data_IF_935098741134
#
_entry.id   IF_935098741134
#
_cell.length_a   1.000
_cell.length_b   1.000
_cell.length_c   1.000
_cell.angle_alpha   90.00
_cell.angle_beta   90.00
_cell.angle_gamma   90.00
#
_symmetry.space_group_name_H-M   'P 1'
#
loop_
_entity.id
_entity.type
_entity.pdbx_description
1 polymer ?
#
# COMPACT_ATOMS: atom_id res chain seq x y z
N UNK A 1 8.25 -3.28 16.04
CA UNK A 1 7.91 -3.31 17.30
C UNK A 1 7.69 -4.62 17.44
N UNK A 2 6.44 -5.53 16.02
CA UNK A 2 5.97 -6.85 16.67
C UNK A 2 7.74 -7.85 16.50
N UNK A 3 8.39 -7.73 15.87
CA UNK A 3 9.80 -8.56 15.71
C UNK A 3 10.39 -8.27 17.58
N UNK A 4 10.55 -7.29 17.86
CA UNK A 4 10.90 -7.22 19.15
C UNK A 4 10.20 -7.61 20.31
N UNK A 5 9.01 -7.79 19.97
CA UNK A 5 7.76 -8.59 20.78
C UNK A 5 8.05 -9.92 21.03
N UNK A 6 8.70 -10.51 20.10
CA UNK A 6 8.98 -12.28 20.19
C UNK A 6 7.71 -12.66 18.88
N UNK A 7 6.73 -12.13 18.51
CA UNK A 7 6.14 -12.27 16.91
C UNK A 7 6.74 -13.00 16.19
N UNK A 8 6.35 -14.37 16.06
CA UNK A 8 6.94 -14.77 14.30
C UNK A 8 6.43 -13.95 13.29
N UNK A 9 6.98 -14.33 12.38
CA UNK A 9 6.49 -13.67 10.93
C UNK A 9 5.33 -13.99 10.38
N UNK A 10 4.55 -15.27 11.11
CA UNK A 10 3.35 -15.76 10.67
C UNK A 10 2.56 -14.91 11.83
N UNK A 11 2.53 -15.29 12.77
CA UNK A 11 1.93 -14.13 13.55
C UNK A 11 1.69 -12.94 13.28
N UNK A 12 2.65 -12.20 12.63
CA UNK A 12 2.02 -10.69 12.66
C UNK A 12 1.44 -10.60 10.75
N UNK A 13 2.15 -11.89 9.77
CA UNK A 13 1.11 -12.13 8.73
C UNK A 13 -0.49 -12.21 8.82
N UNK A 14 -0.84 -12.34 10.00
CA UNK A 14 -2.17 -12.50 10.64
C UNK A 14 -2.76 -11.02 10.72
N UNK A 15 -1.77 -10.73 11.50
CA UNK A 15 -2.17 -9.25 12.25
C UNK A 15 -2.43 -8.30 10.81
N UNK A 16 -1.19 -8.59 9.46
CA UNK A 16 -1.39 -7.43 8.64
C UNK A 16 -2.19 -7.78 7.68
N UNK A 17 -2.74 -9.14 7.96
CA UNK A 17 -4.09 -9.80 6.70
C UNK A 17 -5.36 -9.23 7.43
N UNK A 18 -5.43 -9.55 8.63
CA UNK A 18 -6.79 -8.72 9.23
C UNK A 18 -7.33 -7.51 9.32
N UNK A 19 -6.33 -6.58 9.36
CA UNK A 19 -5.91 -5.13 9.80
C UNK A 19 -6.79 -4.03 8.70
N UNK A 20 -6.31 -4.33 7.21
CA UNK A 20 -6.85 -3.74 6.32
C UNK A 20 -8.70 -4.02 6.01
N UNK A 21 -8.87 -5.27 6.26
CA UNK A 21 -10.50 -6.03 6.17
C UNK A 21 -11.48 -5.30 6.63
N UNK A 22 -11.68 -4.17 8.34
CA UNK A 22 -12.38 -3.65 8.36
C UNK A 22 -13.08 -2.57 7.26
N UNK A 23 -11.21 -1.78 7.01
CA UNK A 23 -11.30 -0.66 6.34
C UNK A 23 -12.69 -0.92 5.10
N UNK A 24 -12.64 -2.32 4.25
CA UNK A 24 -13.40 -2.73 3.31
C UNK A 24 -15.06 -1.93 3.34
N UNK A 25 -15.52 -2.25 4.81
CA UNK A 25 -16.72 -1.84 4.75
C UNK A 25 -16.91 -0.43 5.52
N UNK A 26 -15.71 -0.28 6.24
CA UNK A 26 -16.23 1.10 7.01
C UNK A 26 -15.72 2.44 6.26
N UNK A 27 -14.61 2.34 4.90
CA UNK A 27 -15.05 3.54 3.79
C UNK A 27 -16.46 3.58 3.48
N UNK A 28 -16.80 2.86 2.50
CA UNK A 28 -18.46 3.30 1.78
C UNK A 28 -19.47 3.42 3.20
N UNK A 29 -19.31 3.25 4.34
CA UNK A 29 -20.02 3.41 5.49
C UNK A 29 -19.73 5.14 6.55
N UNK A 30 -18.74 5.10 6.01
CA UNK A 30 -18.17 7.05 7.12
C UNK A 30 -18.13 7.99 5.53
N UNK A 31 -18.24 7.15 4.54
CA UNK A 31 -18.58 8.29 3.25
C UNK A 31 -19.91 8.68 3.18
N UNK A 32 -21.11 7.32 3.41
CA UNK A 32 -21.95 8.26 3.38
C UNK A 32 -22.63 8.60 4.47
N UNK A 33 -22.33 8.35 5.80
CA UNK A 33 -22.33 9.13 6.99
C UNK A 33 -21.89 10.75 6.49
N UNK A 34 -20.70 11.01 6.50
CA UNK A 34 -19.93 12.02 5.97
C UNK A 34 -20.74 13.19 4.91
N UNK A 35 -21.43 12.04 3.77
CA UNK A 35 -21.82 12.90 3.16
C UNK A 35 -23.56 13.30 3.43
N UNK A 36 -24.26 12.78 4.32
CA UNK A 36 -25.53 12.72 4.45
C UNK A 36 -25.54 13.88 5.72
N UNK A 37 -24.87 13.80 7.00
CA UNK A 37 -24.29 15.15 7.56
C UNK A 37 -23.80 16.33 7.44
N UNK A 38 -23.22 16.05 6.09
CA UNK A 38 -22.45 17.37 5.05
C UNK A 38 -21.09 17.97 5.97
N UNK A 39 -20.14 16.84 6.97
CA UNK A 39 -19.45 16.79 8.05
C UNK A 39 -18.13 16.85 7.75
N UNK A 40 -17.86 16.75 6.77
CA UNK A 40 -16.05 16.28 6.04
C UNK A 40 -15.25 16.61 7.12
N UNK A 41 -15.00 17.87 7.06
CA UNK A 41 -14.19 18.25 8.69
C UNK A 41 -14.57 17.74 9.61
N UNK A 42 -15.39 17.74 10.66
CA UNK A 42 -15.83 16.87 11.55
C UNK A 42 -15.11 15.01 11.88
N UNK A 43 -15.26 14.42 10.42
CA UNK A 43 -15.53 13.07 10.40
C UNK A 43 -13.34 12.93 10.41
N UNK A 44 -13.07 14.45 8.95
CA UNK A 44 -11.75 14.26 9.62
C UNK A 44 -10.64 14.51 10.77
N UNK A 45 -11.69 15.64 11.63
CA UNK A 45 -11.14 15.56 12.89
C UNK A 45 -10.91 14.41 14.00
N UNK A 46 -12.18 13.39 13.99
CA UNK A 46 -12.40 12.69 14.82
C UNK A 46 -11.49 11.20 14.40
N UNK A 47 -11.01 11.14 13.19
CA UNK A 47 -9.92 10.41 12.29
C UNK A 47 -9.03 10.82 12.85
N UNK A 48 -8.24 12.13 13.12
CA UNK A 48 -6.70 12.55 13.56
C UNK A 48 -6.82 12.38 15.03
N UNK A 49 -7.73 12.27 15.92
CA UNK A 49 -7.97 12.21 17.28
C UNK A 49 -8.12 10.39 17.77
N UNK A 50 -9.21 9.65 16.73
CA UNK A 50 -8.42 8.33 16.75
C UNK A 50 -7.31 7.70 16.31
N UNK A 51 -6.61 8.08 15.40
CA UNK A 51 -4.83 8.11 15.20
C UNK A 51 -4.28 8.51 16.39
N UNK A 52 -4.53 9.63 16.89
CA UNK A 52 -3.65 10.06 17.90
C UNK A 52 -3.94 9.12 19.40
N UNK A 53 -4.89 8.58 19.51
CA UNK A 53 -5.36 7.33 20.67
C UNK A 53 -4.82 6.42 20.38
N UNK A 54 -5.00 5.83 18.76
CA UNK A 54 -4.21 4.24 18.80
C UNK A 54 -2.36 4.79 18.89
N UNK A 55 -1.76 5.50 18.69
CA UNK A 55 -0.34 6.49 18.90
C UNK A 55 0.07 5.87 20.62
N UNK A 56 -0.93 6.23 21.17
CA UNK A 56 -0.96 6.39 22.77
C UNK A 56 -0.95 5.49 23.41
N UNK A 57 -2.39 4.76 22.73
CA UNK A 57 -2.10 3.36 23.29
C UNK A 57 -1.13 2.53 22.66
N UNK A 58 -0.43 2.35 21.69
CA UNK A 58 0.79 1.75 21.19
C UNK A 58 1.68 2.08 21.74
N UNK A 59 2.23 2.93 22.20
CA UNK A 59 3.09 3.61 23.10
C UNK A 59 3.12 3.08 24.30
N UNK A 60 1.67 3.29 24.73
CA UNK A 60 1.39 2.91 26.50
C UNK A 60 1.30 1.11 27.13
N UNK A 61 1.73 0.39 25.48
CA UNK A 61 1.29 -0.77 25.52
C UNK A 61 3.04 -1.50 26.35
N UNK A 62 2.39 -2.44 27.08
CA UNK A 62 4.04 -2.92 28.04
C UNK A 62 4.92 -3.48 26.93
N UNK A 63 6.48 -2.62 27.47
CA UNK A 63 7.61 -3.30 26.14
C UNK A 63 7.70 -4.83 26.11
N UNK A 64 8.97 -5.20 25.39
CA UNK A 64 8.94 -6.42 24.73
C UNK A 64 9.19 -7.05 25.93
N UNK A 65 8.47 -8.27 25.99
CA UNK A 65 8.24 -8.89 27.98
C UNK A 65 9.27 -10.42 27.39
N UNK A 66 9.78 -10.85 25.88
CA UNK A 66 10.63 -12.19 26.18
C UNK A 66 11.97 -11.66 25.26
N UNK A 67 12.78 -12.53 25.75
CA UNK A 67 14.39 -12.50 24.99
C UNK A 67 14.22 -13.88 24.37
N UNK A 68 13.56 -13.77 23.00
CA UNK A 68 13.38 -14.85 21.53
C UNK A 68 11.95 -14.85 21.03
N UNK A 69 11.80 -15.90 20.03
CA UNK A 69 10.64 -15.91 19.36
C UNK A 69 9.77 -16.60 20.31
N UNK A 70 8.35 -16.09 20.27
CA UNK A 70 7.49 -16.62 21.15
C UNK A 70 6.68 -17.72 20.45
N UNK A 71 6.56 -19.29 21.01
CA UNK A 71 5.47 -19.85 20.19
C UNK A 71 4.10 -19.36 19.74
N UNK A 72 3.60 -19.60 18.39
CA UNK A 72 2.67 -18.93 18.01
C UNK A 72 1.14 -19.23 19.09
N UNK A 73 1.31 -20.62 19.71
CA UNK A 73 -0.01 -20.75 20.24
C UNK A 73 -0.23 -19.94 21.47
N UNK A 74 1.22 -19.54 22.37
CA UNK A 74 1.24 -18.77 23.32
C UNK A 74 0.62 -17.23 23.38
N UNK A 75 1.46 -16.85 21.91
CA UNK A 75 1.14 -15.40 21.26
C UNK A 75 -0.55 -15.24 21.56
N UNK A 76 -1.41 -16.59 20.43
CA UNK A 76 -2.41 -16.29 20.14
C UNK A 76 -3.03 -16.36 21.92
N UNK A 77 -2.68 -17.00 22.77
CA UNK A 77 -3.48 -17.22 23.79
C UNK A 77 -3.52 -15.66 25.05
N UNK A 78 -2.79 -14.67 24.58
CA UNK A 78 -2.31 -13.73 25.36
C UNK A 78 -2.88 -12.58 25.19
N UNK A 79 -3.72 -12.02 26.17
CA UNK A 79 -4.34 -10.79 26.13
C UNK A 79 -3.69 -9.76 25.23
N UNK A 80 -2.43 -9.82 26.02
CA UNK A 80 -1.13 -8.18 24.81
C UNK A 80 -1.36 -8.78 23.28
N UNK A 81 -1.59 -9.84 22.81
CA UNK A 81 -1.70 -10.17 21.55
C UNK A 81 -2.64 -9.32 20.98
N UNK A 82 -4.23 -10.05 21.59
CA UNK A 82 -5.55 -9.21 21.23
C UNK A 82 -5.65 -8.05 21.02
N UNK A 83 -4.96 -7.52 22.78
CA UNK A 83 -4.96 -5.74 22.42
C UNK A 83 -4.33 -5.35 21.28
N UNK A 84 -2.75 -5.64 20.79
CA UNK A 84 -2.14 -5.51 20.16
C UNK A 84 -2.95 -5.21 18.57
N UNK A 85 -3.64 -6.70 18.35
CA UNK A 85 -4.03 -6.89 16.91
C UNK A 85 -4.92 -5.42 16.71
N UNK A 86 -6.25 -5.61 18.24
CA UNK A 86 -7.23 -4.64 17.93
C UNK A 86 -6.68 -3.20 17.66
N UNK A 87 -5.65 -2.90 18.29
CA UNK A 87 -5.50 -1.55 18.46
C UNK A 87 -4.49 -1.16 16.83
N UNK A 88 -3.88 -2.41 16.45
CA UNK A 88 -3.72 -2.10 14.60
C UNK A 88 -4.42 -2.12 13.53
N UNK A 89 -5.66 -2.73 14.18
CA UNK A 89 -6.90 -3.22 13.25
C UNK A 89 -7.44 -1.49 13.17
N UNK A 90 -7.85 -1.07 14.15
CA UNK A 90 -8.47 0.19 14.63
C UNK A 90 -7.52 1.36 13.77
N UNK A 91 -5.88 1.39 14.29
CA UNK A 91 -5.20 2.31 13.16
C UNK A 91 -5.08 2.31 11.82
N UNK A 92 -5.06 1.00 11.12
CA UNK A 92 -4.92 0.83 9.85
C UNK A 92 -6.84 0.85 9.29
N UNK A 93 -7.75 1.20 9.60
CA UNK A 93 -8.53 1.37 9.82
C UNK A 93 -9.03 3.03 9.57
N UNK A 94 -8.82 3.19 10.82
CA UNK A 94 -8.34 4.87 11.10
C UNK A 94 -7.53 6.08 9.45
N UNK A 95 -6.60 5.25 9.17
CA UNK A 95 -5.59 5.91 8.26
C UNK A 95 -6.66 5.48 6.71
N UNK A 96 -7.20 4.45 6.69
CA UNK A 96 -7.60 4.28 5.47
C UNK A 96 -9.03 5.02 5.14
N UNK A 97 -9.67 5.37 6.24
CA UNK A 97 -10.96 6.18 6.24
C UNK A 97 -10.27 7.92 5.83
N UNK A 98 -9.43 7.99 6.74
CA UNK A 98 -8.84 9.34 6.88
C UNK A 98 -8.09 9.64 4.85
N UNK A 99 -7.67 8.81 4.55
CA UNK A 99 -6.84 9.00 3.25
C UNK A 99 -8.48 9.45 2.50
N UNK A 100 -8.93 8.29 1.97
CA UNK A 100 -10.94 9.02 1.64
C UNK A 100 -11.38 10.28 1.91
N UNK A 101 -11.41 10.77 3.11
CA UNK A 101 -11.80 11.86 3.93
C UNK A 101 -11.05 12.96 3.29
N UNK A 102 -9.56 13.07 3.05
CA UNK A 102 -8.52 14.09 2.89
C UNK A 102 -8.81 14.16 1.40
N UNK A 103 -8.93 13.06 0.25
CA UNK A 103 -8.59 13.06 -1.06
C UNK A 103 -9.94 13.66 -1.27
N UNK A 104 -11.32 13.52 -0.62
CA UNK A 104 -12.72 13.52 -1.03
C UNK A 104 -12.63 15.25 -0.54
N UNK A 105 -11.76 15.55 0.56
CA UNK A 105 -11.72 17.42 0.67
C UNK A 105 -11.26 17.93 -0.65
N UNK A 106 -9.75 17.21 -0.93
CA UNK A 106 -9.16 18.27 -1.74
C UNK A 106 -9.35 18.00 -2.96
N UNK A 107 -10.01 17.23 -3.45
CA UNK A 107 -11.04 17.35 -4.93
C UNK A 107 -12.05 18.46 -3.95
N UNK A 108 -12.88 18.59 -3.81
CA UNK A 108 -13.90 19.81 -3.52
C UNK A 108 -13.38 20.73 -3.63
N UNK A 109 -11.93 20.96 -2.57
CA UNK A 109 -11.67 22.57 -2.61
C UNK A 109 -11.30 22.44 -4.20
N UNK A 110 -10.27 21.95 -4.88
CA UNK A 110 -9.87 22.26 -6.02
C UNK A 110 -10.98 22.75 -7.10
N UNK A 111 -12.15 22.10 -6.96
CA UNK A 111 -13.40 22.38 -7.71
C UNK A 111 -13.22 22.37 -9.12
N UNK A 112 -13.08 23.07 -10.00
CA UNK A 112 -13.11 23.25 -11.37
C UNK A 112 -11.43 23.04 -11.73
N UNK A 113 -10.70 22.90 -10.66
CA UNK A 113 -8.97 22.97 -10.97
C UNK A 113 -8.85 21.23 -10.08
N UNK A 114 -9.89 20.48 -10.61
CA UNK A 114 -9.27 19.25 -9.75
C UNK A 114 -8.04 18.31 -10.83
N UNK A 115 -7.12 19.26 -12.52
CA UNK A 115 -6.17 18.67 -12.54
C UNK A 115 -5.09 19.13 -12.20
N UNK A 116 -5.03 19.49 -10.83
CA UNK A 116 -3.85 20.23 -10.14
C UNK A 116 -3.36 19.18 -8.49
N UNK A 117 -4.72 18.08 -8.63
CA UNK A 117 -4.82 17.13 -7.74
C UNK A 117 -3.70 16.53 -7.25
N UNK A 118 -2.92 16.38 -8.99
CA UNK A 118 -1.80 15.13 -8.71
C UNK A 118 -0.66 16.40 -7.74
N UNK A 119 -0.50 17.75 -7.84
CA UNK A 119 0.04 18.52 -7.58
C UNK A 119 0.42 18.68 -6.21
N UNK A 120 -0.83 18.31 -5.35
CA UNK A 120 -1.51 18.60 -3.91
C UNK A 120 -0.97 16.84 -3.58
N UNK A 121 -1.54 15.82 -4.23
CA UNK A 121 -1.07 14.44 -3.54
C UNK A 121 0.78 14.24 -3.41
N UNK A 122 1.17 15.20 -4.36
CA UNK A 122 2.91 14.94 -4.39
C UNK A 122 3.50 15.19 -2.71
N UNK A 123 2.97 16.39 -2.44
CA UNK A 123 3.27 16.90 -0.87
C UNK A 123 3.14 15.68 0.11
N UNK A 124 2.23 14.89 0.30
CA UNK A 124 2.07 13.44 0.69
C UNK A 124 3.22 12.22 0.69
N UNK A 125 3.36 12.50 -0.96
CA UNK A 125 4.73 11.20 -1.25
C UNK A 125 5.64 12.39 -0.20
N UNK A 126 6.11 13.60 -0.69
CA UNK A 126 7.36 14.52 -0.04
C UNK A 126 7.19 14.58 1.95
N UNK A 127 5.95 14.26 2.34
CA UNK A 127 6.28 14.12 3.80
C UNK A 127 6.45 12.43 4.16
N UNK A 128 5.88 11.79 3.55
CA UNK A 128 6.42 10.58 3.91
C UNK A 128 8.09 10.00 3.65
N UNK A 129 8.54 10.22 2.70
CA UNK A 129 10.04 10.28 1.90
C UNK A 129 11.00 11.36 3.63
N UNK A 130 10.50 12.46 4.05
CA UNK A 130 11.22 12.78 4.78
C UNK A 130 10.89 12.25 6.01
N UNK A 131 9.50 12.89 6.55
CA UNK A 131 9.78 12.07 7.88
C UNK A 131 10.32 10.52 8.26
N UNK A 132 10.34 9.97 7.06
CA UNK A 132 10.59 8.57 7.19
C UNK A 132 12.34 8.24 7.65
N UNK A 133 13.03 8.87 7.19
CA UNK A 133 14.29 9.21 7.14
C UNK A 133 14.62 9.90 8.35
N UNK A 134 13.90 10.69 8.43
CA UNK A 134 14.23 11.37 10.69
C UNK A 134 13.92 10.78 11.70
N UNK A 135 12.51 10.19 11.06
CA UNK A 135 11.94 9.47 12.42
C UNK A 135 13.21 7.73 12.42
N UNK A 136 13.51 7.30 11.46
CA UNK A 136 14.61 6.13 11.63
C UNK A 136 15.97 6.64 11.86
N UNK A 137 16.57 7.78 11.69
CA UNK A 137 17.86 8.12 12.40
C UNK A 137 17.60 8.73 13.87
N UNK A 138 16.05 9.53 14.73
CA UNK A 138 16.15 9.40 15.65
C UNK A 138 15.81 8.27 16.48
N UNK A 139 15.30 7.20 16.12
CA UNK A 139 15.11 5.80 16.67
C UNK A 139 16.91 5.40 16.91
N UNK A 140 17.24 5.25 15.94
CA UNK A 140 19.21 5.09 15.88
C UNK A 140 19.77 5.99 16.91
N UNK A 141 19.66 6.92 16.84
CA UNK A 141 20.24 7.87 17.34
C UNK A 141 20.24 8.00 19.34
N UNK A 142 18.86 7.77 19.27
CA UNK A 142 18.20 7.34 20.79
C UNK A 142 18.57 5.97 21.46
N UNK A 143 18.74 5.06 20.30
CA UNK A 143 19.09 3.31 20.86
C UNK A 143 20.70 3.41 20.81
N UNK A 144 21.64 4.45 21.01
CA UNK A 144 22.80 4.11 21.16
C UNK A 144 22.88 3.72 22.65
N UNK A 145 23.80 2.60 22.43
CA UNK A 145 23.94 1.93 23.65
C UNK A 145 22.94 1.38 24.64
N UNK A 146 21.81 0.98 23.68
CA UNK A 146 20.78 0.35 24.37
C UNK A 146 20.51 -1.26 23.46
N UNK A 147 20.41 -2.45 24.51
CA UNK A 147 20.01 -3.68 23.93
C UNK A 147 18.80 -3.72 22.47
N UNK A 148 17.82 -2.87 23.09
CA UNK A 148 17.13 -2.63 21.84
C UNK A 148 16.36 -1.33 21.23
N UNK A 149 15.98 -1.43 20.10
CA UNK A 149 15.44 0.03 19.49
C UNK A 149 14.81 0.51 20.29
N UNK A 150 15.00 1.50 20.76
CA UNK A 150 13.84 2.42 21.31
C UNK A 150 13.11 2.98 20.30
N UNK A 151 11.37 2.76 20.43
CA UNK A 151 10.49 3.61 19.46
C UNK A 151 10.10 4.81 19.97
N UNK A 152 10.27 5.39 21.09
CA UNK A 152 9.75 6.35 21.83
C UNK A 152 9.58 7.95 21.18
N UNK A 153 10.84 8.11 20.47
CA UNK A 153 11.41 8.87 19.44
C UNK A 153 10.07 9.01 18.67
N UNK A 154 10.12 7.65 17.64
CA UNK A 154 9.16 8.10 16.72
C UNK A 154 7.39 8.23 17.32
N UNK A 155 7.04 7.97 18.25
CA UNK A 155 5.87 7.72 19.31
C UNK A 155 5.74 9.15 19.19
N UNK A 156 6.57 9.84 19.97
CA UNK A 156 6.60 11.44 20.20
C UNK A 156 6.55 12.04 18.72
N UNK A 157 7.28 11.74 18.06
CA UNK A 157 7.52 12.94 16.61
C UNK A 157 5.83 12.85 16.03
N UNK A 158 4.92 11.24 16.16
CA UNK A 158 4.17 10.63 15.72
C UNK A 158 2.91 12.26 16.14
N UNK A 159 3.16 11.65 17.70
CA UNK A 159 1.84 12.37 18.22
C UNK A 159 2.26 13.90 17.96
N UNK A 160 3.22 14.76 17.87
CA UNK A 160 3.46 16.30 17.53
C UNK A 160 2.78 16.26 16.59
N UNK A 161 2.97 15.10 14.97
CA UNK A 161 2.02 15.26 13.84
C UNK A 161 0.87 14.93 13.85
N UNK A 162 0.72 14.50 14.41
CA UNK A 162 -1.11 14.40 14.88
C UNK A 162 -1.62 15.30 15.75
N UNK A 163 -0.54 16.54 16.31
CA UNK A 163 -1.27 17.17 17.14
C UNK A 163 -1.00 18.93 16.19
N UNK A 164 -0.35 18.87 15.22
CA UNK A 164 -0.04 19.46 14.65
C UNK A 164 -1.07 19.87 13.23
N UNK A 165 -1.83 18.52 12.44
CA UNK A 165 -2.38 18.37 11.51
C UNK A 165 -3.70 18.51 12.06
N UNK A 166 -4.13 18.32 13.45
CA UNK A 166 -5.46 18.78 14.22
C UNK A 166 -5.39 20.29 14.36
N UNK A 167 -4.45 21.19 14.45
CA UNK A 167 -4.15 22.30 14.38
C UNK A 167 -4.56 22.98 13.04
N UNK A 168 -4.45 22.22 12.23
CA UNK A 168 -4.17 22.45 10.56
C UNK A 168 -5.43 22.64 9.78
N UNK A 169 -5.97 20.88 10.23
CA UNK A 169 -7.16 20.89 10.11
C UNK A 169 -8.19 21.95 10.92
N UNK A 170 -8.34 22.34 12.11
CA UNK A 170 -9.30 22.75 12.78
C UNK A 170 -9.62 24.49 11.86
N UNK A 171 -8.37 25.34 11.79
CA UNK A 171 -8.03 26.18 10.64
C UNK A 171 -9.02 26.23 9.38
N UNK A 172 -8.84 25.25 8.75
CA UNK A 172 -9.11 25.18 7.26
C UNK A 172 -11.13 25.60 6.90
N UNK A 173 -10.96 26.28 6.08
CA UNK A 173 -12.75 26.41 5.56
C UNK A 173 -12.92 25.99 4.92
N UNK A 174 -13.37 24.32 5.07
CA UNK A 174 -13.99 23.88 3.98
C UNK A 174 -15.37 24.13 3.45
N UNK A 175 -15.92 24.89 2.04
CA UNK A 175 -17.01 25.58 1.68
C UNK A 175 -17.31 24.05 1.21
N UNK A 176 -18.35 23.51 1.33
CA UNK A 176 -19.28 22.57 0.84
C UNK A 176 -19.88 23.05 -1.10
N UNK A 177 -19.75 22.66 -1.70
CA UNK A 177 -20.24 22.65 -3.14
C UNK A 177 -21.55 22.04 -2.93
N UNK A 178 -22.82 22.36 -2.88
CA UNK A 178 -23.92 21.42 -2.84
C UNK A 178 -23.95 21.12 -4.46
N UNK A 179 -23.85 20.06 -4.95
CA UNK A 179 -24.09 19.51 -6.08
C UNK A 179 -25.01 18.20 -5.77
N UNK A 180 -26.09 18.21 -6.91
CA UNK A 180 -27.46 17.76 -6.75
C UNK A 180 -27.49 15.97 -6.70
N UNK A 181 -28.53 15.58 -6.33
CA UNK A 181 -28.52 14.06 -6.67
C UNK A 181 -28.59 13.88 -7.87
N UNK A 182 -27.45 12.77 -8.76
CA UNK A 182 -27.65 12.40 -9.71
C UNK A 182 -27.28 10.65 -9.53
N UNK A 183 -28.79 10.75 -9.57
CA UNK A 183 -28.99 8.94 -10.44
C UNK A 183 -28.56 7.68 -9.59
N UNK A 184 -29.14 7.24 -8.90
CA UNK A 184 -29.07 5.85 -8.67
C UNK A 184 -29.87 4.46 -9.12
N UNK A 185 -30.32 5.06 -10.02
CA UNK A 185 -31.28 4.17 -10.96
C UNK A 185 -29.96 3.71 -12.32
N UNK A 186 -29.08 3.85 -12.41
CA UNK A 186 -28.62 3.50 -13.74
C UNK A 186 -27.31 2.63 -12.88
N UNK A 187 -26.99 3.03 -12.04
CA UNK A 187 -25.51 2.27 -11.05
C UNK A 187 -25.41 0.68 -11.07
N UNK A 188 -26.69 0.18 -10.92
CA UNK A 188 -26.50 -1.28 -10.74
C UNK A 188 -26.63 -1.81 -12.48
N UNK A 189 -26.59 -1.05 -13.55
CA UNK A 189 -27.25 -1.73 -15.03
C UNK A 189 -25.68 -1.32 -15.08
N UNK A 190 -24.81 -0.53 -15.16
CA UNK A 190 -23.53 -0.15 -15.36
C UNK A 190 -22.74 -1.44 -14.73
N UNK A 191 -22.64 -1.00 -13.45
CA UNK A 191 -22.05 -2.15 -12.84
C UNK A 191 -21.66 -3.70 -13.27
N UNK A 192 -23.32 -3.90 -13.92
CA UNK A 192 -23.26 -5.14 -13.92
C UNK A 192 -22.58 -5.16 -15.40
N UNK A 193 -22.85 -4.57 -16.35
CA UNK A 193 -21.87 -5.02 -17.36
C UNK A 193 -20.48 -4.22 -17.46
N UNK A 194 -19.86 -3.59 -16.51
CA UNK A 194 -18.20 -3.57 -16.11
C UNK A 194 -17.86 -4.98 -15.84
N UNK A 195 -18.73 -5.93 -14.91
CA UNK A 195 -18.68 -7.25 -14.64
C UNK A 195 -18.60 -8.15 -15.46
N UNK A 196 -19.49 -8.23 -16.78
CA UNK A 196 -19.98 -8.94 -18.31
C UNK A 196 -18.84 -9.08 -18.70
N UNK A 197 -17.78 -8.10 -18.99
CA UNK A 197 -16.65 -7.96 -19.54
C UNK A 197 -15.45 -8.71 -19.15
N UNK A 198 -15.36 -10.02 -20.01
CA UNK A 198 -14.51 -11.06 -19.14
C UNK A 198 -12.76 -10.54 -19.71
N UNK A 199 -12.79 -9.25 -20.64
CA UNK A 199 -11.00 -8.76 -20.06
C UNK A 199 -11.06 -7.78 -18.95
N UNK A 200 -12.10 -7.22 -18.17
CA UNK A 200 -11.89 -6.61 -17.30
C UNK A 200 -11.76 -7.51 -16.12
N UNK A 201 -12.77 -8.94 -15.61
CA UNK A 201 -12.26 -9.53 -14.74
C UNK A 201 -10.85 -10.04 -14.74
N UNK A 202 -10.66 -10.75 -15.80
CA UNK A 202 -9.23 -10.72 -16.23
C UNK A 202 -8.33 -9.66 -15.70
N UNK A 203 -8.72 -8.40 -15.88
CA UNK A 203 -7.24 -7.51 -15.31
C UNK A 203 -7.60 -6.92 -13.89
N UNK A 204 -8.78 -7.41 -13.05
CA UNK A 204 -9.23 -7.60 -12.29
C UNK A 204 -8.25 -8.33 -11.57
N UNK A 205 -8.05 -9.73 -12.26
CA UNK A 205 -7.19 -10.85 -11.38
C UNK A 205 -6.07 -10.20 -11.22
N UNK A 206 -5.70 -9.34 -12.66
CA UNK A 206 -4.05 -8.90 -12.44
C UNK A 206 -3.70 -8.37 -11.71
N UNK A 207 -4.75 -7.01 -11.41
CA UNK A 207 -4.64 -6.13 -10.11
C UNK A 207 -4.25 -6.65 -9.07
N UNK A 208 -4.98 -8.06 -8.27
CA UNK A 208 -5.07 -8.96 -7.01
C UNK A 208 -3.77 -9.53 -7.20
N UNK A 209 -3.19 -9.98 -7.81
CA UNK A 209 -1.81 -10.53 -8.06
C UNK A 209 -0.76 -8.96 -7.85
N UNK A 210 -0.48 -8.11 -8.54
CA UNK A 210 0.05 -6.85 -8.01
C UNK A 210 -0.29 -6.53 -6.41
N UNK A 211 -1.78 -6.77 -6.14
CA UNK A 211 -1.65 -6.35 -4.12
C UNK A 211 -1.08 -7.32 -3.84
N UNK A 212 -0.78 -8.40 -4.33
CA UNK A 212 -0.58 -9.70 -3.56
C UNK A 212 1.20 -9.86 -3.48
N UNK A 213 1.86 -9.07 -4.46
CA UNK A 213 3.65 -8.58 -4.69
C UNK A 213 3.36 -7.30 -4.25
N UNK A 214 3.37 -6.35 -3.85
CA UNK A 214 3.38 -5.53 -3.46
C UNK A 214 3.05 -5.65 -2.08
N UNK A 215 2.26 -6.77 -0.80
CA UNK A 215 2.43 -6.81 0.31
C UNK A 215 3.75 -7.19 1.21
N UNK A 216 4.56 -7.64 0.29
CA UNK A 216 5.71 -7.98 0.51
C UNK A 216 6.52 -6.90 0.89
N UNK A 217 6.76 -5.94 0.20
CA UNK A 217 7.49 -4.93 0.08
C UNK A 217 6.67 -3.87 1.09
N UNK A 218 5.69 -3.83 1.17
CA UNK A 218 4.86 -3.23 2.22
C UNK A 218 5.07 -3.41 3.79
N UNK A 219 5.24 -4.75 3.85
CA UNK A 219 5.10 -5.55 5.30
C UNK A 219 6.35 -6.41 5.52
N UNK A 220 6.50 -6.52 5.05
CA UNK A 220 8.19 -7.92 5.27
C UNK A 220 9.88 -7.23 4.74
N UNK A 221 9.49 -6.38 3.84
CA UNK A 221 10.49 -5.83 3.41
C UNK A 221 11.46 -4.80 4.56
N UNK A 222 11.35 -4.51 5.67
CA UNK A 222 11.74 -3.79 6.68
C UNK A 222 12.10 -5.46 7.57
N UNK A 223 11.57 -6.38 7.82
CA UNK A 223 11.85 -7.30 8.25
C UNK A 223 13.09 -8.12 7.67
N UNK A 224 13.15 -8.59 6.11
CA UNK A 224 14.08 -8.34 5.38
C UNK A 224 15.52 -7.92 5.94
N UNK A 225 14.91 -6.55 5.83
CA UNK A 225 16.28 -5.44 5.73
C UNK A 225 16.95 -5.78 7.54
N UNK A 226 16.09 -6.24 8.58
CA UNK A 226 17.04 -6.54 9.82
C UNK A 226 17.44 -8.27 9.48
N UNK A 227 16.75 -8.58 9.03
CA UNK A 227 17.67 -10.29 8.93
C UNK A 227 18.83 -10.22 8.18
N UNK A 228 18.97 -9.17 7.17
CA UNK A 228 20.03 -9.31 5.80
C UNK A 228 21.27 -8.76 7.32
N UNK A 229 21.32 -7.91 7.91
CA UNK A 229 21.88 -6.99 9.38
C UNK A 229 21.88 -8.31 10.50
N UNK A 230 21.19 -8.94 10.46
CA UNK A 230 21.54 -9.70 11.55
C UNK A 230 22.32 -10.89 10.80
N UNK A 231 22.33 -11.43 9.97
CA UNK A 231 22.76 -12.91 9.23
C UNK A 231 24.20 -11.97 8.21
N UNK A 232 24.72 -11.22 7.99
CA UNK A 232 25.82 -10.69 7.05
C UNK A 232 26.82 -9.65 7.63
N UNK A 233 25.68 -8.56 8.24
CA UNK A 233 26.40 -7.32 8.18
C UNK A 233 25.93 -6.56 10.01
N UNK A 234 25.84 -7.52 11.19
CA UNK A 234 25.94 -7.25 12.43
C UNK A 234 26.04 -5.66 12.60
N UNK A 235 27.17 -4.88 11.94
CA UNK A 235 27.57 -3.65 12.04
C UNK A 235 26.75 -2.67 11.77
N UNK A 236 26.11 -3.21 10.97
CA UNK A 236 24.88 -2.12 10.55
C UNK A 236 23.38 -1.91 11.48
N UNK A 237 23.62 -2.92 12.01
CA UNK A 237 22.58 -2.90 13.50
C UNK A 237 21.99 -1.18 13.65
N UNK A 238 23.41 -0.61 14.12
CA UNK A 238 23.33 0.32 15.02
C UNK A 238 22.29 1.61 14.15
N UNK A 239 22.84 1.19 12.44
CA UNK A 239 22.09 2.40 11.66
C UNK A 239 20.80 1.74 10.46
N UNK A 240 20.27 0.66 11.01
CA UNK A 240 19.26 0.15 10.34
C UNK A 240 17.85 0.08 10.15
N UNK A 241 17.48 1.34 11.47
CA UNK A 241 16.59 2.39 11.22
C UNK A 241 16.66 3.36 10.30
N UNK A 242 17.55 4.00 10.27
CA UNK A 242 18.08 5.19 9.51
C UNK A 242 17.84 4.55 8.12
N UNK A 243 18.55 3.43 7.77
CA UNK A 243 18.26 2.61 6.54
C UNK A 243 17.07 2.45 5.75
N UNK A 244 16.36 1.87 7.00
CA UNK A 244 14.77 1.52 6.45
C UNK A 244 13.91 2.97 6.41
N UNK A 245 14.37 4.06 7.10
CA UNK A 245 14.01 5.45 6.54
C UNK A 245 14.66 5.98 4.91
N UNK A 246 16.11 5.63 5.00
CA UNK A 246 16.34 6.18 3.70
C UNK A 246 15.98 5.19 2.43
N UNK A 247 15.37 4.20 2.76
CA UNK A 247 14.40 3.41 1.50
C UNK A 247 13.38 3.91 1.29
N UNK A 248 12.57 4.22 1.93
CA UNK A 248 11.59 5.11 1.47
C UNK A 248 11.50 6.55 1.11
N UNK A 249 12.61 7.05 1.36
CA UNK A 249 13.17 8.42 1.20
C UNK A 249 13.22 8.39 -0.88
N UNK A 250 14.21 7.27 -0.73
CA UNK A 250 14.25 6.65 -2.06
C UNK A 250 13.27 6.14 -2.80
N UNK A 251 12.40 5.51 -2.44
CA UNK A 251 11.33 5.01 -3.05
C UNK A 251 10.10 6.67 -3.52
N UNK A 252 9.84 7.46 -2.56
CA UNK A 252 9.51 8.25 -2.84
C UNK A 252 9.89 9.17 -3.80
N UNK A 253 11.24 9.93 -3.83
CA UNK A 253 11.73 10.66 -4.44
C UNK A 253 12.70 10.17 -5.76
N UNK A 254 12.95 9.02 -5.95
CA UNK A 254 13.54 8.41 -6.63
C UNK A 254 12.81 7.83 -7.56
N UNK A 255 11.48 6.66 -6.85
CA UNK A 255 11.17 6.19 -7.42
C UNK A 255 9.65 7.06 -7.94
N UNK A 256 8.59 7.37 -6.61
CA UNK A 256 7.03 7.67 -7.62
C UNK A 256 7.22 8.63 -7.72
N UNK A 257 8.29 9.76 -7.30
CA UNK A 257 8.18 11.12 -8.27
C UNK A 257 8.64 11.45 -9.19
N UNK A 258 9.41 10.49 -9.86
CA UNK A 258 9.72 10.42 -11.04
C UNK A 258 8.61 10.10 -12.54
N UNK A 259 8.14 8.75 -11.79
CA UNK A 259 7.52 7.79 -12.80
C UNK A 259 5.81 8.34 -12.63
N UNK A 260 5.46 8.50 -11.47
CA UNK A 260 3.82 9.52 -11.70
C UNK A 260 3.85 10.45 -12.35
N UNK A 261 5.17 11.55 -13.17
CA UNK A 261 5.25 12.39 -13.87
C UNK A 261 5.42 11.92 -15.24
N UNK A 262 6.38 10.44 -15.59
CA UNK A 262 6.36 10.27 -16.42
C UNK A 262 5.20 9.24 -17.04
N UNK A 263 4.35 8.90 -16.32
CA UNK A 263 3.40 7.61 -16.64
C UNK A 263 2.33 8.59 -17.60
N UNK A 264 2.13 9.50 -17.71
CA UNK A 264 1.15 9.90 -18.48
C UNK A 264 1.57 10.00 -19.83
N UNK A 265 3.48 10.27 -20.26
CA UNK A 265 3.73 10.12 -21.34
C UNK A 265 3.92 8.49 -22.23
N UNK A 266 4.13 7.68 -20.73
CA UNK A 266 4.20 5.89 -21.20
C UNK A 266 2.84 5.84 -21.63
N UNK A 267 1.97 6.32 -20.69
CA UNK A 267 0.72 5.39 -21.03
C UNK A 267 -0.22 6.47 -22.29
N UNK A 268 0.86 7.39 -22.92
CA UNK A 268 -0.11 7.65 -24.12
C UNK A 268 0.61 6.70 -25.41
N UNK A 269 1.89 6.27 -25.11
CA UNK A 269 2.58 5.59 -26.42
C UNK A 269 2.80 3.72 -26.25
N UNK A 270 2.31 3.70 -24.85
CA UNK A 270 2.49 1.90 -24.80
C UNK A 270 1.25 1.68 -24.11
N UNK A 271 0.93 0.61 -25.04
CA UNK A 271 -0.49 -0.09 -24.13
C UNK A 271 -0.23 -0.53 -22.85
N UNK A 272 -1.80 -0.85 -21.94
CA UNK A 272 -1.55 -0.77 -20.51
C UNK A 272 -0.85 -2.82 -20.24
N UNK A 273 -1.56 -3.23 -21.23
CA UNK A 273 -1.29 -4.55 -21.14
C UNK A 273 0.60 -4.95 -21.26
N UNK A 274 0.83 -4.54 -21.89
CA UNK A 274 2.60 -4.42 -22.01
C UNK A 274 3.03 -3.42 -20.92
N UNK A 275 2.50 -2.46 -20.51
CA UNK A 275 3.04 -1.80 -18.86
C UNK A 275 3.12 -2.84 -17.99
N UNK A 276 1.67 -3.41 -18.00
CA UNK A 276 1.58 -4.05 -16.82
C UNK A 276 2.45 -5.46 -17.02
N UNK A 277 2.49 -5.85 -18.26
CA UNK A 277 3.91 -6.94 -18.13
C UNK A 277 5.23 -6.95 -17.62
N UNK A 278 5.77 -4.70 -18.38
CA UNK A 278 6.87 -5.27 -17.54
C UNK A 278 6.91 -4.91 -16.01
N UNK A 279 5.73 -4.62 -15.27
CA UNK A 279 5.43 -4.21 -13.82
C UNK A 279 6.00 -5.66 -13.29
N UNK A 280 5.26 -6.70 -13.70
CA UNK A 280 5.93 -8.17 -13.30
C UNK A 280 6.98 -8.77 -13.32
N UNK A 281 7.51 -8.30 -15.04
CA UNK A 281 9.24 -8.29 -14.35
C UNK A 281 10.00 -7.48 -14.08
N UNK A 282 9.50 -6.48 -13.60
CA UNK A 282 10.55 -4.99 -12.78
C UNK A 282 10.29 -5.84 -11.13
N UNK A 283 9.17 -6.38 -10.96
CA UNK A 283 8.87 -7.30 -9.07
C UNK A 283 9.37 -8.25 -9.34
N UNK A 284 9.76 -9.40 -10.42
CA UNK A 284 11.09 -10.49 -10.52
C UNK A 284 12.59 -10.18 -10.25
N UNK A 285 12.72 -9.30 -11.04
CA UNK A 285 14.01 -8.96 -10.58
C UNK A 285 14.17 -8.37 -9.42
N UNK A 286 13.29 -7.08 -8.96
CA UNK A 286 13.61 -6.78 -7.71
C UNK A 286 13.94 -8.20 -6.70
N UNK A 287 12.86 -8.60 -6.38
CA UNK A 287 12.81 -9.94 -5.77
C UNK A 287 13.78 -10.72 -6.11
N UNK A 288 14.32 -10.92 -7.10
CA UNK A 288 15.64 -11.15 -7.47
C UNK A 288 16.69 -10.89 -6.92
N UNK A 289 16.80 -9.31 -7.03
CA UNK A 289 17.98 -8.78 -6.19
C UNK A 289 18.08 -8.89 -5.03
N UNK A 290 16.36 -8.81 -4.12
CA UNK A 290 17.02 -9.56 -2.71
C UNK A 290 17.18 -10.12 -2.77
N UNK A 291 17.45 -11.39 -3.06
CA UNK A 291 17.87 -12.52 -2.60
C UNK A 291 18.83 -13.02 -2.80
N UNK A 292 19.54 -11.81 -3.82
CA UNK A 292 21.07 -12.42 -4.07
C UNK A 292 21.83 -11.04 -3.33
N UNK A 293 20.84 -9.90 -2.68
CA UNK A 293 21.99 -8.86 -1.76
C UNK A 293 22.16 -9.63 -0.60
N UNK A 294 23.47 -9.38 -0.31
CA UNK A 294 23.50 -9.43 1.46
C UNK A 294 24.25 -8.16 2.55
N UNK A 295 24.41 -6.98 1.71
CA UNK A 295 24.64 -5.60 1.99
C UNK A 295 23.51 -5.12 2.05
N UNK A 296 22.79 -4.88 3.00
CA UNK A 296 21.84 -3.73 3.19
C UNK A 296 21.82 -2.57 2.89
N UNK A 297 23.22 -1.81 2.34
CA UNK A 297 22.75 -1.00 1.69
C UNK A 297 22.57 -1.07 0.12
N UNK A 298 23.25 -2.02 -0.75
CA UNK A 298 22.94 -2.58 -1.67
C UNK A 298 21.25 -2.26 -2.37
N UNK A 299 20.78 -2.45 -1.31
CA UNK A 299 18.85 -2.38 -0.99
C UNK A 299 18.40 -1.08 -1.85
N UNK A 300 19.38 0.35 -1.71
CA UNK A 300 19.12 1.06 -2.04
C UNK A 300 18.99 1.57 -3.08
N UNK A 301 19.70 1.52 -4.13
CA UNK A 301 19.44 1.06 -5.55
C UNK A 301 18.44 0.16 -6.00
N UNK A 302 18.29 -0.53 -5.61
CA UNK A 302 16.70 -1.17 -6.28
C UNK A 302 15.31 -0.67 -5.73
N UNK A 303 15.41 0.59 -5.36
CA UNK A 303 14.35 0.96 -4.38
C UNK A 303 14.11 1.96 -5.59
N UNK A 304 14.98 2.28 -6.45
CA UNK A 304 14.48 3.35 -7.28
C UNK A 304 13.45 2.19 -8.66
N UNK A 305 13.48 1.27 -8.41
CA UNK A 305 12.37 0.42 -9.49
C UNK A 305 10.86 0.41 -8.61
N UNK A 306 10.85 0.87 -7.28
CA UNK A 306 9.90 1.23 -6.71
C UNK A 306 8.86 2.24 -7.52
N UNK A 307 9.09 2.94 -8.67
CA UNK A 307 8.64 3.72 -9.54
C UNK A 307 7.60 3.07 -10.91
N UNK A 308 8.53 2.03 -10.95
CA UNK A 308 7.58 1.52 -11.94
C UNK A 308 6.52 0.47 -11.18
N UNK A 309 6.87 -0.40 -10.11
CA UNK A 309 6.42 -1.00 -9.36
C UNK A 309 4.77 -0.95 -8.62
N UNK A 310 5.17 0.13 -8.19
CA UNK A 310 4.32 1.13 -7.71
C UNK A 310 3.53 2.69 -8.23
N UNK A 311 4.07 3.44 -8.72
CA UNK A 311 3.67 4.48 -9.09
C UNK A 311 3.43 4.49 -10.63
N UNK A 312 4.29 3.60 -11.37
CA UNK A 312 3.85 3.33 -12.76
C UNK A 312 2.36 2.05 -13.05
N UNK A 313 2.58 1.40 -12.52
CA UNK A 313 1.61 0.21 -11.81
C UNK A 313 0.19 0.89 -11.81
N UNK A 314 0.12 1.81 -10.41
CA UNK A 314 -1.05 2.04 -10.05
C UNK A 314 -1.82 3.02 -11.28
N UNK A 315 -0.57 3.90 -11.63
CA UNK A 315 -1.51 4.88 -13.36
C UNK A 315 -2.14 4.25 -14.21
N UNK A 316 -1.34 3.17 -14.25
CA UNK A 316 -1.42 1.89 -15.87
C UNK A 316 -2.96 1.29 -15.02
N UNK A 317 -3.08 0.75 -14.10
CA UNK A 317 -4.38 0.16 -13.64
C UNK A 317 -5.47 1.19 -13.71
N UNK A 318 -5.55 2.35 -13.32
CA UNK A 318 -6.42 2.94 -13.08
C UNK A 318 -6.76 3.40 -13.94
N UNK A 319 -5.78 3.87 -15.55
CA UNK A 319 -5.96 4.24 -16.74
C UNK A 319 -7.05 3.36 -17.51
N UNK A 320 -6.62 2.39 -17.14
CA UNK A 320 -7.17 0.90 -18.14
C UNK A 320 -8.60 0.74 -18.08
N UNK A 321 -8.94 0.97 -16.48
CA UNK A 321 -10.03 0.49 -15.82
C UNK A 321 -10.55 1.62 -16.03
N UNK A 322 -10.60 3.12 -15.82
CA UNK A 322 -12.10 4.40 -16.55
C UNK A 322 -12.10 4.26 -17.57
N UNK A 323 -10.69 3.96 -18.35
CA UNK A 323 -11.39 3.98 -19.87
C UNK A 323 -12.36 2.89 -20.19
N UNK A 324 -11.89 1.59 -19.65
CA UNK A 324 -13.12 0.76 -19.98
C UNK A 324 -14.30 0.69 -19.47
N UNK A 325 -14.27 1.32 -18.68
CA UNK A 325 -15.82 2.26 -17.98
C UNK A 325 -16.43 2.80 -18.44
N UNK A 326 -18.25 2.70 -18.25
CA UNK A 326 -19.08 3.85 -19.31
C UNK A 326 -18.66 4.83 -18.38
N UNK A 327 -18.93 6.16 -18.90
CA UNK A 327 -18.87 7.53 -18.50
C UNK A 327 -19.76 7.38 -16.66
N UNK A 328 -19.24 8.32 -16.07
CA UNK A 328 -20.19 8.24 -14.88
C UNK A 328 -19.80 7.46 -13.77
N UNK A 329 -18.83 6.41 -13.68
CA UNK A 329 -19.00 5.55 -12.77
C UNK A 329 -17.55 5.62 -12.46
N UNK A 330 -17.01 6.09 -12.59
CA UNK A 330 -15.13 6.20 -12.59
C UNK A 330 -14.51 6.55 -10.82
N UNK A 331 -15.50 7.12 -9.88
CA UNK A 331 -15.49 6.82 -8.24
C UNK A 331 -16.02 4.86 -8.06
N UNK A 332 -16.26 4.79 -8.45
CA UNK A 332 -17.01 2.95 -8.11
C UNK A 332 -15.99 2.39 -8.94
N UNK A 333 -15.44 2.28 -10.13
CA UNK A 333 -14.37 2.14 -10.72
C UNK A 333 -12.93 2.09 -10.06
N UNK A 334 -12.68 3.09 -9.09
CA UNK A 334 -11.41 3.34 -8.26
C UNK A 334 -11.51 2.35 -7.04
N UNK A 335 -13.37 2.51 -6.59
CA UNK A 335 -13.51 1.30 -6.04
C UNK A 335 -12.93 -0.08 -5.66
N UNK A 336 -13.39 -0.35 -6.64
CA UNK A 336 -12.76 -1.94 -7.36
C UNK A 336 -11.57 -2.18 -7.27
N UNK A 337 -10.70 -1.10 -8.04
CA UNK A 337 -9.24 -0.91 -7.95
C UNK A 337 -8.76 -1.12 -6.55
N UNK A 338 -9.00 -0.44 -5.77
CA UNK A 338 -8.49 -0.23 -4.28
C UNK A 338 -8.82 -1.06 -3.35
N UNK A 339 -10.59 -2.16 -3.47
CA UNK A 339 -10.25 -3.49 -3.05
C UNK A 339 -9.69 -4.42 -3.78
N UNK A 340 -10.06 -4.55 -4.92
CA UNK A 340 -8.24 -5.69 -5.61
C UNK A 340 -7.51 -5.57 -4.92
N UNK A 341 -6.76 -4.33 -4.99
CA UNK A 341 -5.05 -4.15 -3.82
C UNK A 341 -5.16 -4.50 -2.88
N UNK A 342 -5.77 -4.10 -2.18
CA UNK A 342 -5.51 -3.55 -0.70
C UNK A 342 -6.50 -4.36 0.11
N UNK A 343 -7.87 -4.87 -0.69
CA UNK A 343 -8.84 -5.52 0.10
C UNK A 343 -8.49 -6.99 -0.26
N UNK A 344 -8.24 -7.56 -0.97
CA UNK A 344 -7.96 -8.71 -1.45
C UNK A 344 -6.54 -9.32 -1.67
N UNK A 345 -5.93 -8.25 -2.46
CA UNK A 345 -4.72 -8.98 -2.62
C UNK A 345 -3.44 -9.08 -1.65
N UNK A 346 -3.42 -7.39 -1.02
CA UNK A 346 -2.60 -7.04 -0.02
C UNK A 346 -2.95 -8.16 1.47
N UNK A 347 -3.89 -8.75 1.68
CA UNK A 347 -4.60 -10.14 2.55
C UNK A 347 -3.74 -11.51 2.43
N UNK A 348 -4.12 -11.30 1.42
CA UNK A 348 -3.63 -12.72 0.52
C UNK A 348 -1.91 -12.83 0.41
N UNK A 349 -1.17 -12.35 0.33
CA UNK A 349 0.12 -11.75 0.18
C UNK A 349 0.62 -11.63 1.55
N UNK A 350 0.22 -10.99 2.44
CA UNK A 350 0.15 -11.00 3.84
C UNK A 350 0.32 -11.80 4.86
N UNK A 351 -0.71 -12.87 4.73
CA UNK A 351 -0.89 -14.08 5.38
C UNK A 351 0.26 -15.46 4.58
N UNK A 352 0.59 -15.31 3.07
CA UNK A 352 1.08 -16.18 2.58
C UNK A 352 2.80 -15.99 2.98
N UNK A 353 3.24 -14.65 2.96
CA UNK A 353 3.94 -13.98 3.59
C UNK A 353 4.77 -13.84 5.01
N UNK A 354 3.86 -14.18 5.70
CA UNK A 354 3.71 -14.72 6.89
C UNK A 354 4.13 -15.75 7.01
N UNK A 355 3.63 -17.24 6.18
CA UNK A 355 4.20 -18.13 5.90
C UNK A 355 5.30 -18.44 5.63
N UNK A 356 5.83 -18.02 4.41
CA UNK A 356 7.09 -18.13 3.17
C UNK A 356 8.23 -17.44 4.74
N UNK A 357 8.23 -16.25 5.34
CA UNK A 357 9.13 -15.98 6.33
C UNK A 357 9.37 -16.91 7.34
N UNK A 358 8.43 -17.21 7.65
CA UNK A 358 8.66 -18.10 8.93
C UNK A 358 9.28 -19.58 8.53
N UNK A 359 8.89 -20.35 7.68
CA UNK A 359 9.41 -21.29 6.95
C UNK A 359 10.66 -21.46 6.53
N UNK A 360 10.64 -20.63 5.68
CA UNK A 360 11.56 -20.82 4.45
C UNK A 360 12.99 -19.63 5.27
N UNK A 361 12.09 -18.59 5.90
CA UNK A 361 13.48 -17.25 6.01
C UNK A 361 13.05 -16.67 4.79
N UNK A 362 13.76 -15.12 5.34
CA UNK A 362 13.50 -13.89 4.14
C UNK A 362 13.94 -14.15 2.82
N UNK A 363 15.00 -14.30 3.15
CA UNK A 363 16.33 -14.21 1.52
C UNK A 363 15.75 -15.67 0.85
N UNK A 364 15.17 -16.89 1.11
CA UNK A 364 14.44 -17.38 0.28
C UNK A 364 13.32 -17.55 0.21
N UNK A 365 12.37 -17.24 0.84
CA UNK A 365 11.28 -16.21 0.29
C UNK A 365 10.85 -14.96 -0.93
N UNK A 366 11.77 -14.45 -0.70
CA UNK A 366 12.23 -13.40 -2.12
C UNK A 366 12.74 -13.84 -2.96
N UNK A 367 13.45 -15.24 -3.39
CA UNK A 367 13.50 -16.58 -4.12
C UNK A 367 12.51 -17.03 -4.54
N UNK A 368 11.67 -17.45 -4.13
CA UNK A 368 10.72 -18.03 -4.03
C UNK A 368 9.69 -16.98 -5.32
N UNK A 369 9.36 -15.77 -4.11
CA UNK A 369 8.55 -14.85 -4.53
C UNK A 369 9.00 -14.05 -6.14
N UNK A 370 10.90 -14.04 -6.37
CA UNK A 370 11.24 -14.04 -8.22
C UNK A 370 10.49 -14.76 -8.85
N UNK A 371 10.75 -16.17 -8.53
CA UNK A 371 10.25 -16.99 -9.40
C UNK A 371 8.55 -16.94 -9.87
N UNK A 372 7.94 -16.84 -8.43
CA UNK A 372 6.27 -16.94 -9.08
C UNK A 372 6.13 -15.45 -9.46
N UNK A 373 7.01 -14.21 -9.46
CA UNK A 373 6.88 -13.02 -10.28
C UNK A 373 7.23 -13.12 -12.23
N UNK A 374 8.15 -14.14 -11.77
CA UNK A 374 8.33 -14.51 -13.55
C UNK A 374 7.25 -15.38 -14.25
N UNK A 375 6.54 -16.51 -13.35
CA UNK A 375 5.44 -17.31 -13.74
C UNK A 375 4.34 -16.11 -14.31
N UNK A 376 4.09 -15.24 -13.28
CA UNK A 376 2.89 -14.33 -13.19
C UNK A 376 3.26 -13.14 -14.58
N UNK A 377 4.64 -12.96 -14.69
CA UNK A 377 4.65 -12.27 -15.93
C UNK A 377 4.55 -12.95 -17.00
N UNK A 378 5.20 -13.67 -16.95
CA UNK A 378 4.77 -15.30 -18.54
C UNK A 378 3.43 -15.45 -18.57
N UNK A 379 2.60 -15.82 -17.92
CA UNK A 379 1.23 -15.98 -17.89
C UNK A 379 0.51 -14.58 -18.26
N UNK A 380 1.12 -13.66 -17.68
CA UNK A 380 0.36 -12.70 -18.09
C UNK A 380 0.18 -11.68 -19.91
N UNK A 381 1.32 -12.67 -20.22
CA UNK A 381 2.03 -12.26 -21.79
C UNK A 381 1.38 -12.93 -22.42
N UNK A 382 1.08 -14.43 -22.34
CA UNK A 382 0.54 -15.65 -22.79
C UNK A 382 -1.07 -14.83 -22.79
N UNK A 383 -1.78 -14.82 -21.34
CA UNK A 383 -3.59 -14.78 -21.52
C UNK A 383 -3.72 -13.26 -22.65
N UNK A 384 -2.46 -12.34 -22.33
CA UNK A 384 -3.19 -11.09 -23.01
C UNK A 384 -2.64 -11.63 -24.30
N UNK A 385 -1.50 -12.03 -25.07
CA UNK A 385 -1.82 -12.25 -26.38
C UNK A 385 -3.30 -13.25 -26.86
N UNK A 386 -3.49 -14.17 -26.01
CA UNK A 386 -4.48 -15.33 -26.40
C UNK A 386 -5.90 -14.27 -26.42
N UNK A 387 -5.87 -13.53 -25.74
CA UNK A 387 -7.08 -12.61 -25.29
C UNK A 387 -7.25 -11.45 -26.92
N UNK A 388 -6.02 -11.21 -26.97
CA UNK A 388 -5.89 -10.28 -28.28
C UNK A 388 -6.24 -10.70 -29.75
N UNK A 389 -5.61 -12.52 -29.71
CA UNK A 389 -6.35 -13.38 -31.20
C UNK A 389 -7.71 -13.64 -31.26
N UNK A 390 -8.15 -13.48 -30.22
CA UNK A 390 -9.87 -13.95 -29.76
C UNK A 390 -10.58 -12.69 -30.01
N UNK A 391 -10.39 -11.66 -30.28
CA UNK A 391 -10.79 -10.11 -30.11
C UNK A 391 -10.89 -10.17 -31.47
N UNK A 392 -9.55 -10.51 -32.46
CA UNK A 392 -9.75 -9.94 -33.39
C UNK A 392 -11.02 -10.46 -34.39
N UNK A 393 -11.84 -9.71 -35.45
CA UNK A 393 -12.83 -9.86 -36.25
C UNK A 393 -12.36 -10.89 -37.00
N UNK A 394 -13.39 -12.45 -37.39
CA UNK A 394 -12.87 -13.11 -38.09
C UNK A 394 -13.00 -12.72 -39.74
N UNK A 395 -13.54 -11.34 -40.33
CA UNK A 395 -13.62 -11.17 -41.14
C UNK A 395 -12.36 -10.12 -42.00
N UNK A 396 -11.39 -11.26 -41.72
CA UNK A 396 -10.56 -10.70 -43.34
C UNK A 396 -10.02 -12.05 -43.51
N UNK A 397 -10.57 -12.92 -43.62
CA UNK A 397 -10.23 -14.14 -44.28
C UNK A 397 -11.12 -13.90 -44.97
N UNK A 398 -12.15 -13.64 -45.91
CA UNK A 398 -13.41 -13.61 -46.78
C UNK A 398 -13.15 -12.28 -47.88
N UNK A 399 -12.58 -11.40 -47.76
CA UNK A 399 -12.43 -10.15 -48.92
C UNK A 399 -11.19 -10.83 -49.49
N UNK A 400 -10.13 -12.08 -49.37
CA UNK A 400 -9.07 -12.37 -50.05
C UNK A 400 -9.12 -13.76 -51.51
N UNK A 401 -10.16 -13.55 -51.49
CA UNK A 401 -10.98 -15.10 -52.72
C UNK A 401 -11.97 -14.38 -53.71
#
# INVERSE_FOLDING_TARGET
>A
MSKQRGYSPFAVGIILTISPLPSLVMRPLFGAIVDKYKCPKLALMTTIVIGFMTVCALMLMPGPVVYGKIDDDVVFRTPLFWLYLTTIVIFHTTISIRGMVEDTICVNLLGDDKHKYGEQRVWGSVGWGTISIISGACVDWFSKGQKHKNYLPCFITSLTLYALDFYDVSKIKIVQKQENSIIKTDLKKLFMTLFTTYKVLIFIFWIIILGFFDSFIMYFYFWYLEDLSNIYHPETKPWIKTIQGLTLTIQCFGGNFPFFYLSSFILKRVKAEYVVSSVFLTFAVRFFLYSVIENPFWVLPVEFLNGITFALALSTIISYMCRSAPTGIEATVMGIIYTALYGIGVPIGSFVGGYLFNRFGSIFSFKILSGMAVTSCVLHIVVTQLTNRLSKPKNSEEEAR
#
